data_IF_376039901537
#
_entry.id   IF_376039901537
#
_cell.length_a   1.000
_cell.length_b   1.000
_cell.length_c   1.000
_cell.angle_alpha   90.00
_cell.angle_beta   90.00
_cell.angle_gamma   90.00
#
_symmetry.space_group_name_H-M   'P 1'
#
loop_
_entity.id
_entity.type
_entity.pdbx_description
1 polymer ?
#
# COMPACT_ATOMS: atom_id res chain seq x y z
N UNK A 1 36.83 -22.73 28.41
CA UNK A 1 35.36 -22.37 28.66
C UNK A 1 34.42 -21.52 28.82
N UNK A 2 34.54 -20.59 27.40
CA UNK A 2 33.32 -19.12 27.61
C UNK A 2 31.97 -20.01 27.76
N UNK A 3 31.07 -19.68 28.90
CA UNK A 3 29.87 -19.63 29.05
C UNK A 3 28.88 -18.79 27.54
N UNK A 4 27.83 -19.69 26.81
CA UNK A 4 27.48 -19.22 25.84
C UNK A 4 26.84 -17.84 26.69
N UNK A 5 26.41 -16.87 26.05
CA UNK A 5 25.89 -15.48 26.19
C UNK A 5 24.51 -16.13 26.19
N UNK A 6 23.45 -16.60 26.82
CA UNK A 6 22.48 -16.69 26.59
C UNK A 6 21.61 -15.25 26.10
N UNK A 7 20.79 -15.01 25.24
CA UNK A 7 19.77 -13.67 25.71
C UNK A 7 18.54 -14.27 25.65
N UNK A 8 17.70 -12.93 25.71
CA UNK A 8 16.04 -12.98 26.09
C UNK A 8 15.48 -12.19 24.73
N UNK A 9 14.33 -12.32 24.19
CA UNK A 9 13.75 -11.75 23.01
C UNK A 9 12.57 -11.99 23.33
N UNK A 10 11.77 -10.72 23.28
CA UNK A 10 10.33 -10.31 23.54
C UNK A 10 9.36 -10.89 22.34
N UNK A 11 8.16 -11.33 22.73
CA UNK A 11 7.50 -12.55 21.70
C UNK A 11 6.65 -11.10 21.30
N UNK A 12 6.16 -10.00 21.86
CA UNK A 12 5.96 -9.17 20.90
C UNK A 12 6.26 -7.88 20.32
N UNK A 13 7.42 -7.86 20.93
CA UNK A 13 8.27 -6.42 20.61
C UNK A 13 9.31 -6.39 19.82
N UNK A 14 9.75 -8.24 19.75
CA UNK A 14 11.42 -8.34 19.14
C UNK A 14 12.58 -7.89 19.87
N UNK A 15 12.53 -7.41 20.97
CA UNK A 15 13.46 -6.49 21.87
C UNK A 15 14.12 -7.29 22.66
N UNK A 16 15.89 -7.21 22.63
CA UNK A 16 16.91 -8.06 22.85
C UNK A 16 17.24 -7.81 23.97
N UNK A 17 17.49 -8.82 24.76
CA UNK A 17 17.93 -8.13 27.02
C UNK A 17 19.04 -9.80 27.07
N UNK A 18 19.68 -9.14 27.55
CA UNK A 18 21.02 -9.82 28.10
C UNK A 18 20.42 -11.03 29.37
N UNK A 19 19.41 -10.35 30.05
CA UNK A 19 18.63 -11.37 31.57
C UNK A 19 17.13 -11.42 30.77
N UNK A 20 17.12 -12.10 31.42
CA UNK A 20 15.09 -12.37 31.40
C UNK A 20 14.37 -11.51 32.40
N UNK A 21 13.40 -10.72 32.15
CA UNK A 21 12.94 -9.93 33.10
C UNK A 21 11.31 -10.66 32.52
N UNK A 22 10.70 -9.90 34.14
CA UNK A 22 8.96 -10.68 33.95
C UNK A 22 8.08 -9.94 32.91
N UNK A 23 8.58 -8.46 32.88
CA UNK A 23 8.38 -7.40 31.69
C UNK A 23 9.42 -7.15 31.02
N UNK A 24 8.82 -6.70 29.79
CA UNK A 24 9.38 -6.20 28.78
C UNK A 24 9.53 -5.17 28.76
N UNK A 25 10.91 -4.37 28.75
CA UNK A 25 11.33 -2.91 29.34
C UNK A 25 10.77 -1.63 27.58
N UNK A 26 10.57 -2.39 27.10
CA UNK A 26 10.80 -1.88 25.59
C UNK A 26 8.85 -1.62 25.68
N UNK A 27 7.93 -2.78 25.50
CA UNK A 27 7.10 -2.88 25.15
C UNK A 27 6.23 -2.74 26.24
N UNK A 28 6.06 -3.08 27.57
CA UNK A 28 5.43 -2.96 29.18
C UNK A 28 4.85 -4.71 29.04
N UNK A 29 4.92 -5.59 27.79
CA UNK A 29 3.87 -6.49 28.23
C UNK A 29 4.68 -7.51 28.87
N UNK A 30 4.07 -8.59 29.97
CA UNK A 30 4.60 -9.47 30.84
C UNK A 30 4.61 -10.76 30.09
N UNK A 31 5.65 -11.38 30.98
CA UNK A 31 6.11 -12.62 30.24
C UNK A 31 5.91 -13.35 29.06
N UNK A 32 6.47 -12.42 28.16
CA UNK A 32 6.66 -12.34 27.12
C UNK A 32 8.42 -12.57 26.41
N UNK A 33 9.21 -12.51 27.61
CA UNK A 33 10.63 -12.71 27.30
C UNK A 33 11.11 -14.13 27.22
N UNK A 34 11.63 -14.65 26.10
CA UNK A 34 12.12 -16.12 26.11
C UNK A 34 13.47 -16.25 25.65
N UNK A 35 13.71 -17.38 26.02
CA UNK A 35 15.31 -17.83 26.15
C UNK A 35 15.55 -17.78 24.48
N UNK A 36 16.86 -16.86 23.75
CA UNK A 36 17.02 -16.94 22.59
C UNK A 36 18.89 -17.36 22.88
N UNK A 37 19.11 -18.49 22.37
CA UNK A 37 20.67 -19.17 21.72
C UNK A 37 21.13 -19.05 20.56
N UNK A 38 21.78 -17.85 20.28
CA UNK A 38 22.29 -18.07 18.95
C UNK A 38 23.78 -18.76 18.34
N UNK A 39 23.98 -19.63 18.85
CA UNK A 39 25.01 -20.55 18.84
C UNK A 39 24.22 -22.12 18.37
N UNK A 40 23.22 -22.33 18.72
CA UNK A 40 22.49 -23.51 18.12
C UNK A 40 21.28 -23.72 16.70
N UNK A 41 21.66 -22.66 16.01
CA UNK A 41 21.18 -22.78 14.82
C UNK A 41 22.14 -23.38 13.65
N UNK A 42 23.37 -23.93 13.96
CA UNK A 42 24.15 -24.45 12.95
C UNK A 42 24.80 -25.94 13.52
N UNK A 43 24.28 -27.35 12.99
CA UNK A 43 24.93 -28.37 13.31
C UNK A 43 26.26 -28.54 12.39
N UNK A 44 27.18 -28.67 12.99
CA UNK A 44 28.54 -28.63 13.18
C UNK A 44 28.84 -29.76 12.01
N UNK A 45 29.47 -29.26 10.73
CA UNK A 45 30.65 -30.46 10.11
C UNK A 45 32.08 -30.32 10.52
N UNK A 46 32.64 -30.92 10.91
CA UNK A 46 33.90 -30.73 11.76
C UNK A 46 35.08 -30.34 11.44
N UNK A 47 35.77 -29.24 11.18
CA UNK A 47 37.24 -28.75 11.14
C UNK A 47 36.81 -28.11 10.74
N UNK A 48 37.36 -26.69 11.49
CA UNK A 48 37.72 -25.43 10.93
C UNK A 48 37.83 -24.08 11.99
N UNK A 49 38.69 -23.66 12.35
CA UNK A 49 39.07 -22.58 13.85
C UNK A 49 37.77 -21.61 13.42
N UNK A 50 36.60 -21.45 14.38
CA UNK A 50 35.69 -20.42 13.88
C UNK A 50 36.37 -18.76 14.41
N UNK A 51 36.87 -17.69 13.62
CA UNK A 51 36.78 -16.85 13.58
C UNK A 51 35.68 -16.34 13.30
N UNK A 52 35.60 -14.63 14.25
CA UNK A 52 34.32 -14.43 14.15
C UNK A 52 34.45 -13.29 12.97
N UNK A 53 35.17 -12.97 12.21
CA UNK A 53 35.68 -12.82 11.05
C UNK A 53 35.24 -13.84 9.56
N UNK A 54 33.62 -13.55 9.32
CA UNK A 54 33.20 -14.66 8.15
C UNK A 54 34.60 -14.45 6.74
N UNK A 55 34.32 -14.91 5.95
CA UNK A 55 35.06 -14.88 4.43
C UNK A 55 35.18 -13.59 4.67
N UNK A 56 36.35 -12.74 3.66
CA UNK A 56 36.35 -11.74 3.49
C UNK A 56 35.95 -11.15 1.89
N UNK A 57 34.81 -10.65 2.08
CA UNK A 57 34.17 -10.05 0.22
C UNK A 57 34.83 -9.41 0.00
N UNK A 58 35.14 -9.30 -1.29
CA UNK A 58 35.65 -8.42 -2.11
C UNK A 58 35.23 -6.74 -2.27
N UNK A 59 35.90 -6.07 -1.48
CA UNK A 59 35.60 -4.33 -1.57
C UNK A 59 35.44 -3.77 -3.26
N UNK A 60 34.58 -3.23 -3.77
CA UNK A 60 34.35 -3.09 -5.02
C UNK A 60 34.07 -0.87 -4.98
N UNK A 61 35.43 -0.12 -5.72
CA UNK A 61 34.43 0.87 -5.47
C UNK A 61 33.19 1.62 -6.17
N UNK A 62 32.43 2.59 -5.85
CA UNK A 62 31.57 2.50 -6.80
C UNK A 62 31.48 3.22 -8.02
N UNK A 63 33.10 3.24 -8.46
CA UNK A 63 33.07 3.61 -9.89
C UNK A 63 33.22 2.46 -10.63
N UNK A 64 33.35 1.49 -9.89
CA UNK A 64 33.73 -0.06 -10.62
C UNK A 64 32.50 -0.64 -10.66
N UNK A 65 30.80 0.01 -10.04
CA UNK A 65 29.96 -0.78 -9.69
C UNK A 65 29.09 -0.36 -11.70
N UNK A 66 28.61 -1.27 -12.41
CA UNK A 66 28.11 -1.05 -13.32
C UNK A 66 26.90 -0.46 -12.89
N UNK A 67 26.24 0.63 -13.34
CA UNK A 67 25.09 1.15 -13.89
C UNK A 67 24.49 0.53 -14.32
N UNK A 68 24.46 -0.49 -15.28
CA UNK A 68 23.21 -1.41 -15.64
C UNK A 68 21.96 -1.37 -14.89
N UNK A 69 20.86 -0.85 -15.17
CA UNK A 69 19.85 -0.56 -14.90
C UNK A 69 19.11 -2.25 -15.24
N UNK A 70 18.70 -2.89 -13.69
CA UNK A 70 18.30 -4.06 -13.23
C UNK A 70 17.25 -4.21 -14.13
N UNK A 71 17.06 -5.63 -15.44
CA UNK A 71 16.27 -5.85 -15.91
C UNK A 71 14.83 -6.07 -15.20
N UNK A 72 13.65 -5.22 -15.76
CA UNK A 72 12.35 -5.65 -15.27
C UNK A 72 11.84 -6.63 -15.39
N UNK A 73 11.40 -7.17 -14.76
CA UNK A 73 10.22 -8.89 -15.39
C UNK A 73 8.76 -8.30 -15.15
N UNK A 74 8.30 -8.49 -16.72
CA UNK A 74 6.42 -7.81 -16.30
C UNK A 74 5.32 -8.99 -16.11
N UNK A 75 4.88 -8.67 -14.63
CA UNK A 75 4.10 -9.77 -13.89
C UNK A 75 3.15 -10.31 -14.68
N UNK A 76 2.26 -9.44 -15.85
CA UNK A 76 1.21 -9.94 -16.57
C UNK A 76 0.18 -8.94 -16.59
N UNK A 77 0.06 -8.06 -15.75
CA UNK A 77 -0.72 -6.46 -15.62
C UNK A 77 -0.17 -5.42 -15.06
N UNK A 78 -0.53 -4.73 -15.72
CA UNK A 78 0.43 -3.17 -15.97
C UNK A 78 -0.30 -2.34 -14.63
N UNK A 79 -1.23 -2.35 -13.63
CA UNK A 79 -0.87 -2.21 -12.68
C UNK A 79 -0.45 -2.67 -11.81
N UNK A 80 -0.27 -4.09 -11.75
CA UNK A 80 0.83 -4.66 -10.71
C UNK A 80 2.39 -4.10 -10.91
N UNK A 81 2.54 -3.64 -12.00
CA UNK A 81 4.18 -3.75 -12.23
C UNK A 81 3.97 -2.02 -12.39
N UNK A 82 3.11 -1.35 -12.15
CA UNK A 82 3.43 0.28 -11.63
C UNK A 82 3.39 0.40 -10.50
N UNK A 83 2.80 -0.32 -8.97
CA UNK A 83 3.42 -0.50 -7.88
C UNK A 83 4.54 -1.40 -7.56
N UNK A 84 4.70 -1.86 -8.84
CA UNK A 84 6.25 -2.73 -8.05
C UNK A 84 7.40 -1.79 -8.76
N UNK A 85 7.38 -0.77 -9.69
CA UNK A 85 8.02 0.68 -9.93
C UNK A 85 9.00 -0.13 -11.52
N UNK A 86 7.71 -0.71 -11.97
CA UNK A 86 7.81 -1.23 -13.53
C UNK A 86 7.99 -2.69 -14.01
N UNK A 87 7.90 -3.50 -12.70
CA UNK A 87 7.82 -4.16 -12.79
C UNK A 87 9.03 -5.69 -11.65
N UNK A 88 8.88 -6.86 -11.68
CA UNK A 88 9.92 -7.31 -11.03
C UNK A 88 11.39 -6.96 -11.19
N UNK A 89 12.00 -6.92 -9.79
CA UNK A 89 13.59 -6.52 -9.98
C UNK A 89 14.08 -7.96 -9.70
N UNK A 90 15.03 -8.76 -9.99
CA UNK A 90 16.14 -10.17 -10.03
C UNK A 90 16.87 -9.80 -8.37
N UNK A 91 16.33 -10.98 -7.47
CA UNK A 91 16.55 -10.89 -6.01
C UNK A 91 15.82 -9.92 -5.38
N UNK A 92 14.65 -9.55 -6.14
CA UNK A 92 13.65 -8.52 -5.36
C UNK A 92 12.94 -9.39 -4.08
N UNK A 93 12.41 -8.71 -3.05
CA UNK A 93 11.66 -9.29 -2.06
C UNK A 93 10.57 -8.63 -1.65
N UNK A 94 9.38 -8.77 -2.16
CA UNK A 94 7.84 -7.98 -2.13
C UNK A 94 7.29 -8.49 -0.78
N UNK A 95 6.65 -7.59 -0.12
CA UNK A 95 5.69 -8.48 0.93
C UNK A 95 4.37 -7.38 0.30
N UNK A 96 3.32 -8.33 0.66
CA UNK A 96 2.06 -8.11 -0.01
C UNK A 96 1.12 -8.31 1.77
N UNK A 97 0.83 -7.32 1.68
CA UNK A 97 -0.65 -7.53 3.09
C UNK A 97 -1.72 -7.10 2.68
N UNK A 98 -2.37 -6.94 4.21
CA UNK A 98 -4.06 -6.81 3.41
C UNK A 98 -4.91 -8.23 4.53
N UNK A 99 -5.99 -7.63 4.30
CA UNK A 99 -7.50 -8.48 4.87
C UNK A 99 -7.21 -9.74 4.50
N UNK A 100 -7.48 -10.77 5.45
CA UNK A 100 -8.04 -12.08 4.81
C UNK A 100 -9.35 -11.80 3.52
N UNK A 101 -9.12 -13.36 2.57
CA UNK A 101 -9.67 -12.91 1.16
C UNK A 101 -10.31 -11.68 0.15
N UNK A 102 -9.32 -10.52 0.72
CA UNK A 102 -9.29 -9.51 0.09
C UNK A 102 -8.28 -9.78 -1.79
N UNK A 103 -7.99 -11.10 -2.09
CA UNK A 103 -7.63 -11.33 -3.32
C UNK A 103 -5.97 -11.70 -2.99
N UNK A 104 -5.10 -11.06 -2.02
CA UNK A 104 -3.71 -11.86 -2.25
C UNK A 104 -3.40 -12.73 -2.60
N UNK A 105 -3.78 -14.37 -2.40
CA UNK A 105 -3.26 -15.74 -2.99
C UNK A 105 -3.88 -15.25 -4.55
N UNK A 106 -5.18 -15.08 -4.87
CA UNK A 106 -5.85 -14.57 -6.17
C UNK A 106 -4.87 -13.95 -7.14
N UNK A 107 -4.33 -12.78 -6.84
CA UNK A 107 -3.29 -12.16 -7.47
C UNK A 107 -1.84 -12.79 -7.88
N UNK A 108 -1.80 -13.40 -7.26
CA UNK A 108 -0.32 -14.20 -6.90
C UNK A 108 -0.22 -14.97 -7.91
N UNK A 109 -1.41 -16.10 -7.71
CA UNK A 109 -1.82 -17.30 -8.38
C UNK A 109 -1.44 -16.81 -9.89
N UNK A 110 -2.42 -15.77 -10.17
CA UNK A 110 -2.30 -14.77 -11.66
C UNK A 110 -0.92 -14.52 -12.42
N UNK A 111 -0.17 -13.48 -11.45
CA UNK A 111 1.25 -13.54 -12.17
C UNK A 111 2.00 -14.42 -11.78
N UNK A 112 2.15 -15.69 -10.99
CA UNK A 112 2.67 -16.67 -10.71
C UNK A 112 2.41 -17.61 -12.41
N UNK A 113 1.08 -18.08 -12.74
CA UNK A 113 1.04 -18.81 -13.87
C UNK A 113 1.43 -17.89 -15.13
N UNK A 114 1.20 -16.45 -15.04
CA UNK A 114 1.69 -16.02 -16.37
C UNK A 114 3.16 -16.22 -16.46
N UNK A 115 3.74 -15.58 -15.14
CA UNK A 115 5.02 -15.88 -14.98
C UNK A 115 5.90 -17.33 -15.70
N UNK A 116 5.08 -18.37 -15.26
CA UNK A 116 5.76 -20.08 -15.50
C UNK A 116 5.68 -20.03 -16.85
N UNK A 117 5.08 -19.30 -17.66
CA UNK A 117 5.27 -19.49 -19.20
C UNK A 117 6.69 -19.49 -19.66
N UNK A 118 7.44 -18.16 -19.09
CA UNK A 118 9.15 -18.43 -19.72
C UNK A 118 10.12 -18.23 -19.04
N UNK A 119 9.31 -18.32 -17.31
CA UNK A 119 10.45 -18.97 -16.32
C UNK A 119 10.52 -19.80 -15.30
N UNK A 120 11.07 -20.56 -14.38
CA UNK A 120 10.73 -21.70 -13.17
C UNK A 120 10.11 -20.22 -12.12
N UNK A 121 8.89 -20.75 -12.26
CA UNK A 121 8.15 -20.38 -11.39
C UNK A 121 7.67 -21.33 -9.78
N UNK A 122 7.56 -20.72 -8.72
CA UNK A 122 7.88 -21.67 -7.40
C UNK A 122 6.51 -21.40 -6.70
N UNK A 123 5.74 -21.86 -6.49
CA UNK A 123 4.76 -21.36 -5.75
C UNK A 123 4.68 -22.37 -4.39
N UNK A 124 4.47 -21.38 -3.25
CA UNK A 124 4.37 -22.12 -1.94
C UNK A 124 3.34 -21.76 -1.13
N UNK A 125 2.89 -22.99 -0.84
CA UNK A 125 1.58 -22.79 0.49
C UNK A 125 1.82 -23.20 1.70
N UNK A 126 1.51 -22.45 2.59
CA UNK A 126 1.09 -23.45 3.89
C UNK A 126 0.11 -23.09 4.61
N UNK A 127 -0.77 -22.75 3.95
CA UNK A 127 -1.94 -22.20 4.49
C UNK A 127 -3.21 -23.48 3.35
N UNK A 128 -2.89 -23.73 2.49
CA UNK A 128 -3.82 -24.21 1.63
C UNK A 128 -3.26 -26.12 1.50
N UNK A 129 -4.08 -26.69 0.62
CA UNK A 129 -3.52 -28.04 0.14
C UNK A 129 -3.12 -27.51 -1.29
N UNK A 130 -2.45 -28.29 -2.23
CA UNK A 130 -2.04 -27.87 -3.54
C UNK A 130 -3.17 -28.40 -4.43
N UNK A 131 -4.54 -28.91 -3.69
CA UNK A 131 -5.53 -29.54 -4.88
C UNK A 131 -6.65 -28.08 -4.56
N UNK A 132 -6.41 -27.26 -3.19
CA UNK A 132 -7.45 -26.30 -3.14
C UNK A 132 -6.84 -25.26 -4.09
N UNK A 133 -5.51 -25.23 -4.44
CA UNK A 133 -4.36 -23.85 -4.97
C UNK A 133 -4.78 -24.04 -6.79
N UNK A 134 -4.97 -25.59 -6.64
CA UNK A 134 -4.95 -26.23 -8.21
C UNK A 134 -6.55 -25.69 -8.86
N UNK A 135 -7.63 -25.88 -7.96
CA UNK A 135 -8.83 -25.62 -7.79
C UNK A 135 -9.24 -24.04 -8.76
N UNK A 136 -8.63 -23.34 -7.56
CA UNK A 136 -8.94 -22.31 -7.47
C UNK A 136 -7.97 -21.67 -9.32
N UNK A 137 -7.10 -22.19 -9.36
CA UNK A 137 -6.46 -21.82 -10.71
C UNK A 137 -7.31 -22.54 -11.65
N UNK A 138 -7.93 -23.76 -11.79
CA UNK A 138 -9.13 -24.17 -12.73
C UNK A 138 -10.44 -22.77 -12.77
N UNK A 139 -10.73 -22.43 -11.67
CA UNK A 139 -11.84 -21.77 -11.83
C UNK A 139 -11.86 -20.50 -12.41
N UNK A 140 -10.17 -19.53 -12.08
CA UNK A 140 -9.62 -18.62 -12.67
C UNK A 140 -9.61 -18.86 -14.30
N UNK A 141 -9.66 -20.07 -14.46
CA UNK A 141 -8.89 -20.30 -16.25
C UNK A 141 -7.21 -20.03 -16.01
N UNK A 142 -6.74 -20.53 -15.36
CA UNK A 142 -5.33 -20.09 -15.37
C UNK A 142 -4.75 -21.32 -16.16
N UNK A 143 -3.69 -21.02 -16.73
CA UNK A 143 -2.52 -22.28 -17.22
C UNK A 143 -1.98 -22.73 -16.25
N UNK A 144 -2.23 -24.06 -16.38
CA UNK A 144 -1.31 -24.40 -14.84
C UNK A 144 -0.55 -25.63 -14.99
N UNK A 145 0.27 -25.63 -16.23
CA UNK A 145 0.96 -26.88 -16.67
C UNK A 145 2.40 -26.44 -16.47
N UNK A 146 2.97 -25.07 -16.03
CA UNK A 146 4.41 -25.00 -16.00
C UNK A 146 4.75 -24.31 -14.78
N UNK A 147 3.75 -24.28 -14.05
CA UNK A 147 3.66 -23.31 -12.34
C UNK A 147 3.90 -24.44 -11.41
N UNK A 148 5.13 -24.58 -11.26
CA UNK A 148 5.64 -25.83 -9.58
C UNK A 148 4.97 -25.78 -8.29
N UNK A 149 4.22 -26.21 -7.99
CA UNK A 149 3.41 -25.99 -6.87
C UNK A 149 4.32 -26.75 -5.37
N UNK A 150 4.42 -26.27 -3.83
CA UNK A 150 5.25 -26.67 -3.14
C UNK A 150 3.88 -26.93 -2.10
N UNK A 151 3.38 -27.95 -1.01
CA UNK A 151 2.97 -27.30 0.05
C UNK A 151 3.78 -28.13 1.63
N UNK A 152 4.33 -26.69 1.78
CA UNK A 152 5.59 -26.61 2.93
C UNK A 152 5.39 -25.41 3.76
N UNK A 153 5.37 -26.17 4.89
CA UNK A 153 6.03 -25.06 6.39
C UNK A 153 6.92 -24.84 6.85
N UNK A 154 7.88 -25.65 6.88
CA UNK A 154 9.59 -25.57 7.10
C UNK A 154 10.83 -24.93 6.85
N UNK A 155 11.20 -24.05 6.81
CA UNK A 155 11.80 -23.23 6.35
C UNK A 155 13.18 -24.08 5.58
N UNK A 156 12.99 -24.46 6.43
CA UNK A 156 14.94 -25.84 5.85
C UNK A 156 14.12 -26.32 4.64
N UNK A 157 13.40 -27.10 4.59
CA UNK A 157 12.58 -27.72 3.75
C UNK A 157 12.20 -26.86 2.24
N UNK A 158 11.96 -25.62 2.13
CA UNK A 158 11.37 -24.84 1.60
C UNK A 158 12.69 -24.15 1.18
N UNK A 159 13.75 -23.88 1.89
CA UNK A 159 15.29 -23.48 0.72
C UNK A 159 16.00 -24.94 0.43
N UNK A 160 15.79 -25.86 1.32
CA UNK A 160 16.36 -27.05 0.28
C UNK A 160 16.13 -27.21 -1.42
N UNK A 161 14.78 -27.29 -1.08
CA UNK A 161 14.03 -27.65 -2.14
C UNK A 161 14.14 -26.07 -3.77
N UNK A 162 13.91 -24.97 -2.87
CA UNK A 162 14.24 -23.69 -3.84
C UNK A 162 15.36 -23.87 -4.17
N UNK A 163 16.93 -24.17 -3.79
CA UNK A 163 18.18 -24.59 -4.01
C UNK A 163 17.95 -25.58 -5.04
N UNK A 164 17.51 -26.37 -4.97
CA UNK A 164 17.16 -27.72 -6.43
C UNK A 164 16.41 -27.11 -7.14
N UNK A 165 15.55 -26.33 -7.66
CA UNK A 165 14.70 -26.00 -7.93
C UNK A 165 14.77 -24.73 -8.89
N UNK A 166 15.74 -24.27 -8.47
CA UNK A 166 16.67 -22.74 -8.83
C UNK A 166 15.39 -22.06 -9.78
N UNK A 167 14.54 -21.63 -8.63
CA UNK A 167 13.05 -20.65 -9.05
C UNK A 167 13.65 -19.14 -9.70
N UNK A 168 13.18 -18.80 -10.47
CA UNK A 168 13.71 -17.33 -10.89
C UNK A 168 12.52 -16.50 -10.10
N UNK A 169 11.30 -16.96 -10.08
CA UNK A 169 10.32 -16.09 -9.10
C UNK A 169 9.46 -17.17 -7.95
N UNK A 170 9.68 -16.89 -7.06
CA UNK A 170 8.83 -17.39 -6.02
C UNK A 170 7.85 -17.00 -4.83
N UNK A 171 6.98 -17.58 -4.80
CA UNK A 171 5.77 -17.18 -3.78
C UNK A 171 5.88 -17.89 -2.19
N UNK A 172 5.77 -17.47 -1.35
CA UNK A 172 5.51 -17.84 0.13
C UNK A 172 3.93 -17.70 0.61
N UNK A 173 2.75 -18.57 0.83
CA UNK A 173 1.79 -18.14 1.41
C UNK A 173 1.43 -18.63 1.97
N UNK A 174 1.19 -18.61 3.68
CA UNK A 174 2.06 -17.18 4.30
C UNK A 174 3.21 -17.21 5.04
N UNK A 175 3.47 -16.33 5.44
CA UNK A 175 5.19 -16.50 6.56
C UNK A 175 4.52 -16.58 7.39
N UNK A 176 3.78 -16.41 7.75
CA UNK A 176 2.99 -16.51 9.42
C UNK A 176 2.71 -17.81 9.57
N UNK A 177 2.77 -19.07 8.67
CA UNK A 177 2.82 -20.60 8.66
C UNK A 177 3.89 -21.06 8.74
N UNK A 178 5.20 -20.27 8.14
CA UNK A 178 6.83 -20.81 8.01
C UNK A 178 7.04 -20.74 9.51
N UNK A 179 7.80 -21.61 9.38
CA UNK A 179 8.65 -22.01 10.66
C UNK A 179 9.90 -22.58 10.84
N UNK A 180 11.27 -22.54 11.92
CA UNK A 180 12.27 -23.20 11.74
C UNK A 180 12.33 -23.85 13.00
N UNK A 181 12.52 -25.07 12.66
CA UNK A 181 12.87 -26.36 13.65
C UNK A 181 13.96 -25.88 15.04
N UNK A 182 14.87 -25.31 14.41
CA UNK A 182 15.77 -23.97 15.21
C UNK A 182 15.51 -23.63 16.41
N UNK A 183 14.28 -22.64 16.25
CA UNK A 183 13.20 -21.99 17.20
C UNK A 183 12.97 -22.27 18.33
N UNK A 184 12.37 -22.28 19.29
CA UNK A 184 11.54 -22.61 20.28
C UNK A 184 10.22 -22.15 20.61
N UNK A 185 9.53 -21.23 19.71
CA UNK A 185 8.95 -20.06 19.51
C UNK A 185 7.67 -21.18 18.86
N UNK A 186 6.64 -20.31 18.89
CA UNK A 186 5.15 -21.20 18.52
C UNK A 186 5.52 -20.51 16.96
N UNK A 187 5.21 -21.76 15.59
CA UNK A 187 4.80 -21.05 14.80
C UNK A 187 3.61 -19.56 14.86
N UNK A 188 3.98 -18.79 13.71
CA UNK A 188 3.15 -17.78 13.52
C UNK A 188 3.90 -16.55 14.60
N UNK A 189 4.47 -17.04 15.41
CA UNK A 189 5.24 -16.27 16.58
C UNK A 189 5.86 -15.02 15.86
N UNK A 190 6.00 -13.91 16.68
CA UNK A 190 7.12 -12.82 15.72
C UNK A 190 8.81 -13.31 15.34
N UNK A 191 9.51 -14.33 16.34
CA UNK A 191 10.36 -14.45 16.30
C UNK A 191 10.82 -15.49 14.66
N UNK A 192 9.55 -15.90 15.10
CA UNK A 192 10.04 -17.47 13.71
C UNK A 192 9.63 -16.38 12.49
N UNK A 193 8.52 -15.68 12.34
CA UNK A 193 8.38 -14.82 11.39
C UNK A 193 9.45 -14.28 10.71
N UNK A 194 10.04 -14.00 11.48
CA UNK A 194 11.48 -12.82 11.68
C UNK A 194 12.72 -13.38 11.13
N UNK A 195 12.92 -14.91 11.91
CA UNK A 195 13.91 -15.56 11.25
C UNK A 195 13.47 -16.17 9.91
N UNK A 196 12.57 -16.63 9.53
CA UNK A 196 12.10 -17.31 8.32
C UNK A 196 12.19 -16.53 7.41
N UNK A 197 11.44 -15.08 7.87
CA UNK A 197 12.07 -14.23 6.89
C UNK A 197 13.30 -13.57 6.03
N UNK A 198 14.01 -13.51 6.84
CA UNK A 198 15.93 -13.37 7.26
C UNK A 198 16.62 -14.35 6.26
N UNK A 199 15.76 -15.61 6.74
CA UNK A 199 16.42 -16.82 5.81
C UNK A 199 15.91 -16.72 3.95
N UNK A 200 15.13 -16.27 3.94
CA UNK A 200 13.95 -16.43 2.58
C UNK A 200 14.78 -14.97 1.93
N UNK A 201 14.89 -13.86 2.79
CA UNK A 201 15.71 -12.44 2.05
C UNK A 201 16.99 -12.82 1.13
N UNK A 202 17.91 -13.62 2.66
CA UNK A 202 19.23 -14.08 2.04
C UNK A 202 19.40 -14.83 0.79
N UNK A 203 18.23 -15.96 0.49
CA UNK A 203 18.39 -16.92 -0.42
C UNK A 203 17.98 -16.05 -1.30
N UNK A 204 17.22 -15.21 -1.40
CA UNK A 204 16.13 -14.34 -2.61
C UNK A 204 17.79 -13.71 -3.50
N UNK A 205 18.33 -12.78 -2.30
CA UNK A 205 19.32 -11.92 -2.53
C UNK A 205 20.61 -12.72 -3.44
N UNK A 206 20.82 -14.16 -2.95
CA UNK A 206 22.33 -14.22 -2.92
C UNK A 206 21.58 -15.42 -4.77
N UNK A 207 20.49 -15.95 -4.98
CA UNK A 207 20.34 -16.90 -6.00
C UNK A 207 19.64 -15.87 -7.13
N UNK A 208 19.22 -14.33 -6.80
CA UNK A 208 18.72 -13.91 -7.93
C UNK A 208 17.17 -13.87 -7.74
N UNK A 209 16.54 -14.97 -6.88
CA UNK A 209 15.33 -14.90 -6.74
C UNK A 209 14.30 -13.92 -6.74
N UNK A 210 13.53 -13.56 -7.36
CA UNK A 210 12.52 -12.67 -7.22
C UNK A 210 11.33 -13.43 -6.02
N UNK A 211 11.33 -12.61 -5.05
CA UNK A 211 10.19 -13.10 -4.03
C UNK A 211 8.86 -12.58 -3.43
N UNK A 212 7.86 -12.79 -3.57
CA UNK A 212 6.78 -12.36 -2.72
C UNK A 212 6.48 -13.41 -1.48
N UNK A 213 6.43 -12.44 -0.44
CA UNK A 213 6.23 -12.89 0.82
C UNK A 213 4.72 -12.28 0.78
N UNK A 214 3.62 -13.54 1.70
CA UNK A 214 2.09 -13.24 2.04
C UNK A 214 2.23 -12.71 3.24
N UNK A 215 1.43 -11.60 3.88
CA UNK A 215 1.08 -11.57 4.89
C UNK A 215 0.13 -11.23 5.60
N UNK A 216 -0.68 -11.12 6.31
CA UNK A 216 -1.86 -10.99 7.13
C UNK A 216 -1.53 -9.73 7.83
N UNK A 217 -2.71 -8.59 8.07
CA UNK A 217 -2.94 -7.58 8.71
C UNK A 217 -3.85 -7.88 10.22
N UNK A 218 -3.05 -7.37 10.80
CA UNK A 218 -4.11 -7.96 12.43
C UNK A 218 -5.24 -6.24 12.35
N UNK A 219 -6.43 -6.84 12.90
CA UNK A 219 -7.69 -5.59 13.00
C UNK A 219 -7.38 -4.27 12.46
N UNK A 220 -6.24 -3.87 13.27
CA UNK A 220 -5.40 -2.50 13.49
C UNK A 220 -5.35 -1.76 12.04
N UNK A 221 -5.11 -2.46 11.44
CA UNK A 221 -4.52 -2.42 9.61
C UNK A 221 -2.82 -2.32 10.14
N UNK A 222 -2.16 -3.41 11.32
CA UNK A 222 -0.79 -3.43 10.91
C UNK A 222 -0.65 -4.44 11.07
N UNK A 223 0.03 -5.01 10.26
CA UNK A 223 0.71 -5.95 9.57
C UNK A 223 1.02 -7.22 11.34
N UNK A 224 0.38 -8.36 10.99
CA UNK A 224 0.78 -9.33 12.33
C UNK A 224 1.85 -9.85 12.26
N UNK A 225 2.59 -9.22 12.66
CA UNK A 225 4.63 -9.42 12.90
C UNK A 225 4.91 -8.42 12.94
N UNK A 226 5.77 -8.14 13.59
CA UNK A 226 6.64 -6.97 13.50
C UNK A 226 6.96 -6.07 12.32
N UNK A 227 6.45 -4.66 12.53
CA UNK A 227 7.17 -3.97 11.49
C UNK A 227 8.51 -4.08 10.88
N UNK A 228 9.47 -4.91 11.82
CA UNK A 228 10.68 -5.39 11.43
C UNK A 228 10.84 -6.49 9.78
N UNK A 229 9.01 -6.83 9.18
CA UNK A 229 9.16 -7.50 7.88
C UNK A 229 9.37 -6.60 6.74
N UNK A 230 8.99 -5.25 6.94
CA UNK A 230 8.72 -3.89 6.60
C UNK A 230 10.16 -3.60 6.19
N UNK A 231 11.33 -3.55 6.94
CA UNK A 231 12.55 -3.14 6.79
C UNK A 231 13.40 -3.92 6.01
N UNK A 232 13.06 -4.94 6.74
CA UNK A 232 13.81 -6.17 5.40
C UNK A 232 13.81 -6.78 3.93
N UNK A 233 12.73 -6.03 3.75
CA UNK A 233 12.27 -6.58 2.41
C UNK A 233 12.55 -5.03 1.55
N UNK A 234 11.91 -4.90 0.26
CA UNK A 234 12.60 -3.91 -0.81
C UNK A 234 11.13 -3.51 -1.17
N UNK A 235 10.32 -3.70 -1.08
CA UNK A 235 8.87 -3.15 -1.55
C UNK A 235 7.91 -3.94 -0.35
N UNK A 236 7.14 -2.77 -0.18
CA UNK A 236 6.35 -3.83 0.76
C UNK A 236 4.26 -2.94 -0.14
N UNK A 237 3.70 -4.03 -0.30
CA UNK A 237 2.38 -3.45 -1.10
C UNK A 237 1.32 -3.84 -0.03
N UNK A 238 0.53 -2.52 -0.15
CA UNK A 238 -0.73 -3.58 0.39
C UNK A 238 -2.24 -3.42 -0.44
N UNK A 239 -3.01 -4.52 0.09
CA UNK A 239 -4.27 -4.54 -0.58
C UNK A 239 -5.49 -3.47 0.29
N UNK A 240 -5.94 -2.53 -0.35
CA UNK A 240 -6.85 -1.43 0.21
C UNK A 240 -8.10 -1.60 -0.96
N UNK A 241 -9.44 -1.58 0.38
CA UNK A 241 -10.95 -1.99 0.06
C UNK A 241 -11.99 -2.84 1.28
N UNK A 242 -12.94 -2.64 0.90
CA UNK A 242 -14.11 -3.12 1.53
C UNK A 242 -13.85 -4.88 0.98
N UNK A 243 -14.72 -5.82 1.86
CA UNK A 243 -14.88 -7.05 1.61
C UNK A 243 -16.22 -7.04 0.27
N UNK A 244 -16.95 -6.26 0.44
CA UNK A 244 -17.78 -6.04 -0.44
C UNK A 244 -17.78 -5.77 -1.75
N UNK A 245 -16.69 -4.57 -1.56
CA UNK A 245 -16.54 -3.61 -2.82
C UNK A 245 -16.12 -4.71 -4.18
N UNK A 246 -16.55 -4.25 -5.44
CA UNK A 246 -16.24 -4.82 -6.49
C UNK A 246 -14.69 -4.57 -7.03
N UNK A 247 -14.05 -3.62 -6.51
CA UNK A 247 -12.64 -2.68 -6.70
C UNK A 247 -11.89 -3.37 -5.48
N UNK A 248 -10.47 -3.40 -5.89
CA UNK A 248 -9.29 -3.50 -5.39
C UNK A 248 -8.35 -2.55 -5.50
N UNK A 249 -8.02 -2.01 -4.56
CA UNK A 249 -6.97 -1.45 -4.91
C UNK A 249 -5.51 -2.15 -4.26
N UNK A 250 -4.24 -1.95 -4.76
CA UNK A 250 -2.61 -2.01 -4.34
C UNK A 250 -2.19 -0.55 -4.07
N UNK A 251 -1.57 -0.35 -2.70
CA UNK A 251 -0.78 0.70 -2.49
C UNK A 251 0.30 0.57 -2.52
N UNK A 252 1.54 0.56 -2.76
CA UNK A 252 2.85 0.64 -2.37
C UNK A 252 3.25 1.45 -1.65
N UNK A 253 3.69 0.82 -0.11
CA UNK A 253 3.88 2.01 1.06
C UNK A 253 5.11 2.42 1.09
N UNK A 254 5.90 0.96 0.68
CA UNK A 254 7.80 0.74 0.82
C UNK A 254 8.14 0.80 -1.08
N UNK A 255 8.98 1.09 -1.52
CA UNK A 255 9.31 1.03 -2.98
C UNK A 255 11.18 1.09 -3.00
N UNK A 256 11.87 0.51 -2.90
CA UNK A 256 13.27 0.90 -3.25
C UNK A 256 13.32 0.87 -4.56
N UNK A 257 12.54 0.31 -5.56
CA UNK A 257 12.64 -0.06 -7.30
C UNK A 257 12.00 0.88 -7.87
N UNK A 258 11.32 2.24 -7.26
CA UNK A 258 9.99 2.92 -7.65
C UNK A 258 9.32 3.92 -7.01
N UNK A 259 8.66 4.70 -6.97
CA UNK A 259 8.08 5.74 -6.16
C UNK A 259 7.03 4.63 -5.10
N UNK A 260 7.13 5.40 -4.10
CA UNK A 260 5.81 5.00 -3.04
C UNK A 260 4.68 5.80 -2.87
N UNK A 261 3.63 5.29 -2.70
CA UNK A 261 2.26 5.79 -2.95
C UNK A 261 1.62 5.48 -4.32
N UNK A 262 2.68 4.89 -4.74
CA UNK A 262 1.86 3.97 -6.37
C UNK A 262 0.73 3.45 -6.22
N UNK A 263 -0.09 3.76 -6.85
CA UNK A 263 -2.10 2.67 -6.52
C UNK A 263 -2.06 2.17 -8.08
N UNK A 264 -1.63 0.61 -7.78
CA UNK A 264 -2.98 0.39 -8.86
C UNK A 264 -4.37 -0.65 -8.02
N UNK A 265 -5.17 -0.40 -9.51
CA UNK A 265 -6.66 -0.64 -9.51
C UNK A 265 -6.80 -1.85 -10.54
N UNK A 266 -8.08 -2.81 -9.22
CA UNK A 266 -7.97 -3.82 -9.53
C UNK A 266 -9.59 -4.38 -9.50
N UNK A 267 -10.20 -4.94 -10.73
CA UNK A 267 -11.76 -5.12 -10.54
C UNK A 267 -12.06 -6.49 -10.18
N UNK A 268 -12.14 -7.21 -9.26
CA UNK A 268 -13.24 -8.63 -8.68
C UNK A 268 -13.91 -8.99 -9.66
N UNK A 269 -13.40 -10.03 -10.37
CA UNK A 269 -14.47 -10.83 -11.11
C UNK A 269 -14.20 -12.48 -11.04
N UNK A 270 -15.57 -13.02 -11.71
CA UNK A 270 -15.26 -14.51 -11.39
C UNK A 270 -14.17 -15.47 -11.93
N UNK A 271 -13.24 -14.57 -13.22
CA UNK A 271 -12.02 -14.81 -13.51
C UNK A 271 -11.13 -14.24 -12.73
N UNK A 272 -11.00 -13.66 -11.55
CA UNK A 272 -9.97 -13.09 -10.94
C UNK A 272 -9.99 -11.72 -11.06
N UNK A 273 -8.91 -11.16 -10.22
CA UNK A 273 -8.52 -9.47 -10.72
C UNK A 273 -8.09 -9.37 -11.69
N UNK A 274 -8.74 -8.20 -12.62
CA UNK A 274 -8.72 -7.72 -13.22
C UNK A 274 -8.12 -5.97 -13.28
N UNK A 275 -7.17 -5.93 -14.32
CA UNK A 275 -6.59 -4.66 -14.33
C UNK A 275 -8.07 -3.29 -14.28
N UNK A 276 -7.75 -2.11 -14.08
CA UNK A 276 -8.57 -0.93 -14.74
C UNK A 276 -8.02 -0.37 -15.25
N UNK A 277 -8.46 0.03 -16.53
CA UNK A 277 -7.62 0.81 -17.33
C UNK A 277 -8.20 2.49 -17.21
N UNK A 278 -9.01 2.60 -16.90
CA UNK A 278 -9.73 4.29 -16.15
C UNK A 278 -10.23 3.85 -14.66
N UNK A 279 -9.60 3.81 -13.80
CA UNK A 279 -9.69 4.11 -12.19
C UNK A 279 -10.41 5.04 -11.75
N UNK A 280 -10.36 6.50 -12.67
CA UNK A 280 -10.97 7.66 -12.36
C UNK A 280 -12.49 7.49 -12.53
N UNK A 281 -13.05 6.39 -13.88
CA UNK A 281 -14.76 6.09 -13.62
C UNK A 281 -15.07 5.44 -12.71
N UNK A 282 -14.55 5.38 -11.97
CA UNK A 282 -15.02 4.21 -10.70
C UNK A 282 -15.44 4.90 -9.62
N UNK A 283 -14.25 6.31 -9.66
CA UNK A 283 -14.07 7.51 -8.43
C UNK A 283 -15.18 8.38 -9.09
N UNK A 284 -15.95 8.55 -9.93
CA UNK A 284 -17.02 9.30 -10.06
C UNK A 284 -18.48 9.04 -10.69
N UNK A 285 -19.29 9.58 -9.95
CA UNK A 285 -20.74 9.45 -9.88
C UNK A 285 -21.11 9.67 -11.47
N UNK A 286 -22.09 8.69 -12.19
CA UNK A 286 -22.36 9.35 -13.38
C UNK A 286 -23.67 9.99 -13.26
N UNK A 287 -24.01 11.33 -12.96
CA UNK A 287 -25.15 11.80 -12.76
C UNK A 287 -25.74 12.56 -14.13
N UNK A 288 -26.80 12.39 -14.85
CA UNK A 288 -27.20 13.25 -15.98
C UNK A 288 -27.15 14.73 -15.21
N UNK A 289 -27.59 15.25 -14.22
CA UNK A 289 -27.99 16.40 -13.54
C UNK A 289 -26.62 16.64 -12.85
N UNK A 290 -26.81 18.22 -12.47
CA UNK A 290 -25.42 18.87 -11.50
C UNK A 290 -26.22 18.26 -9.82
N UNK A 291 -25.63 18.04 -8.63
CA UNK A 291 -26.29 17.39 -7.51
C UNK A 291 -25.09 18.58 -6.74
N UNK A 292 -26.33 19.62 -5.55
CA UNK A 292 -26.09 19.69 -4.76
C UNK A 292 -24.95 18.62 -3.71
N UNK A 293 -23.91 19.73 -3.43
CA UNK A 293 -22.51 19.39 -2.41
C UNK A 293 -21.86 17.85 -2.85
N UNK A 294 -21.42 17.86 -4.33
CA UNK A 294 -20.94 17.11 -4.74
C UNK A 294 -20.00 17.67 -5.93
N UNK A 295 -18.66 17.01 -5.87
CA UNK A 295 -17.81 18.10 -6.91
C UNK A 295 -16.46 17.04 -7.07
N UNK A 296 -15.88 17.08 -8.04
CA UNK A 296 -15.24 16.58 -8.72
C UNK A 296 -13.33 17.03 -8.22
N UNK A 297 -12.13 16.14 -7.56
CA UNK A 297 -11.09 16.92 -7.07
C UNK A 297 -10.25 16.26 -8.07
N UNK A 298 -8.92 16.45 -8.38
CA UNK A 298 -7.82 15.84 -9.01
C UNK A 298 -7.27 15.53 -7.60
N UNK A 299 -6.46 14.54 -7.28
CA UNK A 299 -5.43 14.19 -6.53
C UNK A 299 -4.64 13.15 -7.05
N UNK A 300 -3.50 13.02 -6.37
CA UNK A 300 -2.63 12.24 -6.97
C UNK A 300 -2.09 11.04 -6.08
N UNK A 301 -1.89 10.20 -6.41
CA UNK A 301 -1.61 8.99 -5.97
C UNK A 301 -0.47 8.25 -6.51
N UNK A 302 1.22 8.54 -5.61
CA UNK A 302 2.13 8.50 -6.28
C UNK A 302 2.50 9.46 -7.41
N UNK A 303 2.74 8.40 -8.52
CA UNK A 303 3.04 9.19 -9.98
C UNK A 303 1.53 9.63 -10.72
N UNK A 304 0.26 9.06 -10.82
CA UNK A 304 -1.00 8.93 -11.17
C UNK A 304 -1.69 9.86 -10.80
N UNK A 305 -2.46 11.51 -11.54
CA UNK A 305 -3.47 11.77 -11.10
C UNK A 305 -4.71 11.12 -11.09
N UNK A 306 -5.68 11.26 -10.39
CA UNK A 306 -6.78 10.47 -10.14
C UNK A 306 -7.84 11.44 -10.12
N UNK A 307 -8.60 11.26 -10.83
CA UNK A 307 -10.09 11.99 -10.68
C UNK A 307 -11.07 11.37 -9.89
N UNK A 308 -11.64 11.93 -8.48
CA UNK A 308 -12.03 11.54 -7.23
C UNK A 308 -13.21 12.29 -7.10
N UNK A 309 -14.61 11.78 -6.70
CA UNK A 309 -15.74 12.73 -6.29
C UNK A 309 -15.64 12.78 -5.01
N UNK A 310 -15.93 14.05 -4.29
CA UNK A 310 -15.96 14.66 -3.18
C UNK A 310 -17.87 14.73 -3.00
N UNK A 311 -18.38 13.91 -1.55
CA UNK A 311 -19.68 14.34 -1.50
C UNK A 311 -19.53 15.13 0.13
N UNK A 312 -20.41 15.96 0.29
CA UNK A 312 -20.65 16.71 1.44
C UNK A 312 -22.40 16.48 1.37
N UNK A 313 -22.77 16.85 3.16
CA UNK A 313 -23.83 16.33 3.17
C UNK A 313 -24.30 17.60 4.99
N UNK A 314 -24.50 18.43 3.93
CA UNK A 314 -24.83 19.66 5.79
C UNK A 314 -26.06 19.42 6.17
N UNK A 315 -26.76 19.08 7.23
CA UNK A 315 -28.01 19.80 7.40
C UNK A 315 -28.03 19.80 9.42
N UNK A 316 -29.14 20.44 9.77
CA UNK A 316 -29.07 20.95 10.81
C UNK A 316 -28.89 19.67 12.35
N UNK A 317 -28.94 20.09 12.61
CA UNK A 317 -28.47 19.02 13.62
C UNK A 317 -29.53 18.87 15.15
N UNK A 318 -29.62 17.82 14.97
CA UNK A 318 -30.84 17.63 15.89
C UNK A 318 -30.20 17.41 17.49
N UNK A 319 -29.21 17.02 17.77
CA UNK A 319 -28.21 17.33 18.86
C UNK A 319 -27.32 17.96 19.47
N UNK A 320 -27.18 18.36 20.38
CA UNK A 320 -26.40 19.20 21.28
C UNK A 320 -24.93 19.46 20.95
N UNK A 321 -24.61 17.88 20.41
CA UNK A 321 -23.27 18.01 19.92
C UNK A 321 -23.47 17.77 18.31
N UNK A 322 -23.11 18.65 17.47
CA UNK A 322 -23.31 18.74 16.17
C UNK A 322 -22.07 17.47 15.73
N UNK A 323 -22.29 16.65 14.61
CA UNK A 323 -21.56 15.64 14.34
C UNK A 323 -20.39 15.69 13.19
N UNK A 324 -19.26 15.44 13.02
CA UNK A 324 -18.54 16.10 12.30
C UNK A 324 -17.77 14.27 11.62
N UNK A 325 -18.43 14.05 10.73
CA UNK A 325 -17.63 12.77 9.77
C UNK A 325 -17.14 12.99 8.73
N UNK A 326 -15.65 12.20 8.56
CA UNK A 326 -14.86 11.95 7.00
C UNK A 326 -14.90 10.44 7.11
N UNK A 327 -15.10 10.27 5.72
CA UNK A 327 -14.92 8.85 4.75
C UNK A 327 -14.39 9.34 3.87
N UNK A 328 -12.98 8.24 4.23
CA UNK A 328 -12.11 8.79 3.16
C UNK A 328 -11.13 9.54 3.01
N UNK A 329 -10.89 10.74 4.32
CA UNK A 329 -10.29 12.03 4.77
C UNK A 329 -9.84 11.68 6.13
N UNK A 330 -9.17 12.34 6.57
CA UNK A 330 -8.90 12.35 7.79
C UNK A 330 -9.98 13.96 8.61
N UNK A 331 -10.26 13.47 9.68
CA UNK A 331 -11.76 13.75 10.46
C UNK A 331 -11.34 15.40 11.00
N UNK A 332 -9.62 14.83 11.88
CA UNK A 332 -9.08 16.68 12.70
C UNK A 332 -9.12 17.83 11.19
N UNK A 333 -8.41 16.87 10.40
CA UNK A 333 -8.16 17.65 9.04
C UNK A 333 -9.61 18.36 8.63
N UNK A 334 -10.94 17.74 8.44
CA UNK A 334 -12.12 17.99 8.48
C UNK A 334 -12.12 19.19 9.23
N UNK A 335 -12.53 18.98 10.68
CA UNK A 335 -12.59 20.18 11.65
C UNK A 335 -11.80 21.51 11.51
N UNK A 336 -10.37 21.13 11.48
CA UNK A 336 -9.49 22.54 10.97
C UNK A 336 -10.10 22.91 9.78
N UNK A 337 -10.75 22.45 8.32
CA UNK A 337 -11.16 22.71 7.33
C UNK A 337 -12.39 23.91 7.68
N UNK A 338 -13.43 23.44 8.35
CA UNK A 338 -14.51 23.98 8.84
C UNK A 338 -14.70 25.44 9.38
N UNK A 339 -13.28 25.76 10.59
CA UNK A 339 -12.94 26.42 11.18
C UNK A 339 -12.77 27.41 10.37
N UNK A 340 -11.48 27.29 9.52
CA UNK A 340 -11.32 28.07 8.14
C UNK A 340 -12.32 28.53 7.74
N UNK A 341 -13.34 27.74 7.12
CA UNK A 341 -14.62 27.93 6.35
C UNK A 341 -15.66 29.04 6.97
N UNK A 342 -15.69 28.82 8.36
CA UNK A 342 -16.19 30.10 9.47
C UNK A 342 -15.95 31.71 9.25
N UNK A 343 -14.25 31.30 9.87
CA UNK A 343 -13.64 32.43 10.00
C UNK A 343 -13.18 33.35 8.77
N UNK A 344 -12.76 32.70 7.75
CA UNK A 344 -12.23 33.22 6.38
C UNK A 344 -13.24 32.98 4.89
N UNK A 345 -14.00 31.90 5.17
CA UNK A 345 -15.31 31.98 4.76
C UNK A 345 -16.74 32.50 4.55
N UNK A 346 -16.39 32.65 5.40
CA UNK A 346 -18.06 33.85 6.22
C UNK A 346 -18.93 32.58 6.55
N UNK A 347 -18.85 31.41 6.03
CA UNK A 347 -19.69 30.39 6.03
C UNK A 347 -20.04 29.89 7.38
N UNK A 348 -20.92 29.84 8.39
CA UNK A 348 -21.21 29.20 9.34
C UNK A 348 -21.50 27.50 9.38
N UNK A 349 -20.88 26.92 10.08
CA UNK A 349 -21.51 25.11 9.99
C UNK A 349 -21.70 24.97 11.59
N UNK A 350 -21.71 26.01 12.35
CA UNK A 350 -21.81 25.49 14.05
C UNK A 350 -23.21 25.37 13.95
N UNK A 351 -23.53 24.59 14.85
CA UNK A 351 -24.79 23.89 15.37
C UNK A 351 -25.32 22.77 13.83
N UNK A 352 -24.73 22.70 12.56
CA UNK A 352 -25.11 21.71 11.71
C UNK A 352 -24.47 20.63 11.73
N UNK A 353 -24.99 19.39 11.48
CA UNK A 353 -24.31 17.91 11.04
C UNK A 353 -23.37 18.03 9.93
N UNK A 354 -22.37 17.65 9.54
CA UNK A 354 -21.35 17.44 8.38
C UNK A 354 -20.56 16.42 8.20
N UNK A 355 -21.43 15.62 7.18
CA UNK A 355 -20.45 14.44 6.83
C UNK A 355 -20.23 14.52 5.20
N UNK A 356 -18.93 14.21 4.96
CA UNK A 356 -18.18 13.96 3.56
C UNK A 356 -17.23 12.80 3.38
N UNK A 357 -17.36 12.43 1.85
CA UNK A 357 -17.59 10.92 2.02
C UNK A 357 -16.65 11.12 0.47
N UNK A 358 -15.54 10.61 0.14
CA UNK A 358 -14.95 10.11 -0.92
C UNK A 358 -15.04 8.81 -1.41
N UNK A 359 -15.88 9.11 -2.52
CA UNK A 359 -16.94 7.92 -3.44
C UNK A 359 -15.61 7.14 -3.94
N UNK A 360 -16.28 5.59 -3.72
CA UNK A 360 -15.08 4.41 -4.70
C UNK A 360 -14.03 3.73 -2.67
N UNK A 361 -13.72 4.63 -1.69
CA UNK A 361 -13.78 4.05 -0.63
C UNK A 361 -12.47 4.27 -1.32
N UNK A 362 -11.53 5.88 -1.50
CA UNK A 362 -9.90 5.53 -1.60
C UNK A 362 -10.42 6.39 -0.52
N UNK A 363 -8.66 6.47 0.10
CA UNK A 363 -8.04 6.74 1.12
C UNK A 363 -7.19 8.52 0.70
N UNK A 364 -7.71 9.31 0.94
CA UNK A 364 -6.89 11.22 0.17
C UNK A 364 -6.59 11.35 1.61
N UNK A 365 -4.99 11.29 1.12
CA UNK A 365 -4.11 11.62 2.47
C UNK A 365 -3.39 13.23 2.29
N UNK A 366 -3.75 13.39 1.33
CA UNK A 366 -3.19 15.08 0.72
C UNK A 366 -3.57 15.87 0.99
N UNK A 367 -3.50 17.31 0.94
CA UNK A 367 -4.11 18.95 1.18
C UNK A 367 -4.37 18.98 0.02
N UNK A 368 -3.95 18.86 -1.39
CA UNK A 368 -4.59 18.77 -2.52
C UNK A 368 -6.50 18.95 -2.58
N UNK A 369 -7.16 18.15 -1.36
CA UNK A 369 -8.24 18.02 -1.57
C UNK A 369 -9.21 18.72 -1.15
N UNK A 370 -8.51 19.85 0.31
CA UNK A 370 -8.47 20.79 1.20
C UNK A 370 -10.01 22.06 0.38
N UNK A 371 -9.48 22.47 -1.04
CA UNK A 371 -10.67 23.57 -1.46
C UNK A 371 -12.04 22.74 -2.07
N UNK A 372 -11.67 21.55 -2.57
CA UNK A 372 -12.94 20.62 -3.08
C UNK A 372 -13.52 20.23 -1.86
N UNK A 373 -13.32 19.95 -0.43
CA UNK A 373 -13.83 19.17 0.72
C UNK A 373 -14.47 20.71 0.97
N UNK A 374 -14.00 22.14 0.85
CA UNK A 374 -14.84 22.90 1.79
C UNK A 374 -15.75 23.27 0.73
N UNK A 375 -15.55 23.27 -0.58
CA UNK A 375 -16.36 23.58 -1.77
C UNK A 375 -17.37 22.70 -1.56
N UNK A 376 -17.65 21.75 -1.85
CA UNK A 376 -18.70 20.55 -1.70
C UNK A 376 -19.65 20.78 -0.29
N UNK A 377 -18.94 21.20 1.09
CA UNK A 377 -19.76 21.51 1.95
C UNK A 377 -20.35 22.51 1.95
N UNK A 378 -20.16 24.07 1.46
CA UNK A 378 -20.76 25.19 0.53
C UNK A 378 -21.69 24.67 -0.17
N UNK A 379 -21.39 23.93 -0.97
CA UNK A 379 -22.23 23.26 -2.13
C UNK A 379 -23.39 22.70 -1.39
N UNK A 380 -23.20 21.95 -0.63
CA UNK A 380 -24.15 20.85 0.14
C UNK A 380 -25.16 22.19 0.83
N UNK A 381 -24.35 23.26 1.58
CA UNK A 381 -25.48 24.09 2.71
C UNK A 381 -25.99 25.33 2.14
N UNK A 382 -25.84 25.56 0.68
CA UNK A 382 -26.24 26.41 0.46
C UNK A 382 -27.49 25.91 -0.80
N UNK A 383 -27.77 24.69 -0.76
CA UNK A 383 -28.44 23.82 -2.18
C UNK A 383 -27.96 24.23 -3.22
N UNK A 384 -26.38 24.27 -3.58
CA UNK A 384 -26.08 24.72 -4.85
C UNK A 384 -25.52 24.17 -5.68
N UNK A 385 -26.13 23.28 -6.73
CA UNK A 385 -26.13 22.71 -7.93
C UNK A 385 -24.60 23.01 -8.78
N UNK A 386 -23.54 22.21 -8.46
CA UNK A 386 -21.97 22.77 -9.19
C UNK A 386 -21.91 22.12 -10.89
N UNK A 387 -21.20 22.98 -11.42
CA UNK A 387 -21.13 22.10 -13.00
C UNK A 387 -20.49 20.84 -13.07
N UNK A 388 -21.10 19.98 -13.17
CA UNK A 388 -20.58 18.63 -13.90
C UNK A 388 -19.48 18.58 -14.33
N UNK A 389 -18.68 19.83 -15.19
CA UNK A 389 -17.84 20.06 -15.34
C UNK A 389 -16.47 20.47 -15.02
N UNK A 390 -16.96 20.79 -13.80
CA UNK A 390 -15.83 21.58 -13.04
C UNK A 390 -15.23 20.45 -11.74
N UNK A 391 -13.61 21.20 -12.22
CA UNK A 391 -12.69 20.08 -11.23
C UNK A 391 -12.15 21.30 -10.33
N UNK A 392 -11.95 20.96 -9.24
CA UNK A 392 -11.03 21.95 -8.16
C UNK A 392 -10.03 21.12 -7.48
N UNK A 393 -9.09 21.50 -7.26
CA UNK A 393 -7.67 21.33 -6.02
C UNK A 393 -6.97 22.70 -5.58
N UNK A 394 -7.07 22.55 -4.34
CA UNK A 394 -5.45 23.28 -3.95
C UNK A 394 -5.75 22.79 -2.32
N UNK A 395 -4.40 23.15 -1.59
CA UNK A 395 -4.32 23.24 0.01
C UNK A 395 -4.97 24.63 0.68
N UNK A 396 -5.99 24.23 1.40
CA UNK A 396 -6.14 25.49 2.33
C UNK A 396 -5.67 25.56 3.21
N UNK A 397 -4.45 26.36 3.78
CA UNK A 397 -4.36 27.56 4.92
C UNK A 397 -4.80 27.70 6.26
N UNK A 398 -4.70 27.91 7.06
CA UNK A 398 -5.19 28.67 8.43
C UNK A 398 -6.06 29.72 8.39
N UNK A 399 -5.20 30.71 7.77
CA UNK A 399 -5.29 32.18 7.38
C UNK A 399 -6.11 32.46 6.17
N UNK A 400 -6.96 31.03 5.51
CA UNK A 400 -7.53 31.09 4.37
C UNK A 400 -6.80 31.69 3.34
N UNK A 401 -5.46 31.15 3.01
CA UNK A 401 -4.86 31.30 1.68
C UNK A 401 -5.16 29.97 1.16
N UNK A 402 -5.00 30.10 -0.25
CA UNK A 402 -4.80 28.62 -1.25
C UNK A 402 -3.60 28.32 -1.42
N UNK A 403 -2.92 27.60 -1.10
CA UNK A 403 -1.32 27.45 -1.67
C UNK A 403 -1.51 26.40 -2.66
N UNK A 404 -0.72 26.53 -3.13
CA UNK A 404 -0.24 25.45 -4.26
C UNK A 404 0.09 23.90 -4.48
N UNK A 405 -0.19 23.50 -4.48
CA UNK A 405 0.21 21.27 -4.51
C UNK A 405 1.03 21.35 -5.65
N UNK A 406 1.50 19.89 -5.57
CA UNK A 406 2.25 19.68 -6.56
C UNK A 406 1.88 18.63 -8.17
N UNK A 407 2.47 18.91 -8.89
CA UNK A 407 2.18 18.30 -9.96
C UNK A 407 0.64 19.18 -10.40
N UNK A 408 0.65 20.43 -10.08
CA UNK A 408 -0.53 20.96 -10.76
C UNK A 408 -0.92 21.03 -12.11
N UNK A 409 0.08 21.00 -13.15
CA UNK A 409 0.44 21.22 -14.47
C UNK A 409 -0.52 19.28 -15.22
N UNK A 410 0.20 18.29 -14.59
CA UNK A 410 -0.19 17.30 -14.80
C UNK A 410 -1.95 16.80 -14.23
N UNK A 411 -2.48 17.23 -13.45
CA UNK A 411 -3.82 17.39 -12.71
C UNK A 411 -4.57 17.92 -13.91
N UNK A 412 -4.40 19.44 -14.44
CA UNK A 412 -5.09 19.43 -14.98
C UNK A 412 -5.08 19.15 -16.59
N UNK A 413 -4.01 18.68 -16.87
CA UNK A 413 -3.81 17.29 -18.59
C UNK A 413 -4.89 16.46 -18.16
N UNK A 414 -4.74 15.71 -16.93
CA UNK A 414 -5.95 14.40 -17.00
C UNK A 414 -7.08 15.49 -16.53
N UNK A 415 -7.37 16.12 -16.36
CA UNK A 415 -8.78 16.29 -16.05
C UNK A 415 -9.41 16.62 -17.01
N UNK A 416 -8.75 17.50 -18.42
CA UNK A 416 -8.91 17.37 -20.14
C UNK A 416 -9.27 16.53 -20.19
N UNK A 417 -8.32 15.36 -20.32
CA UNK A 417 -8.52 14.07 -21.01
C UNK A 417 -10.09 13.25 -20.77
N UNK A 418 -10.43 13.97 -19.33
CA UNK A 418 -11.69 13.08 -18.70
C UNK A 418 -12.95 13.93 -18.94
N UNK A 419 -12.86 14.85 -20.34
CA UNK A 419 -13.60 16.00 -20.59
C UNK A 419 -14.18 17.04 -19.53
N UNK A 420 -13.62 17.49 -18.51
CA UNK A 420 -13.90 18.61 -17.91
C UNK A 420 -13.21 19.61 -18.40
N UNK A 421 -14.10 20.94 -18.37
CA UNK A 421 -13.61 22.03 -19.05
C UNK A 421 -13.50 23.03 -18.23
N UNK A 422 -13.86 22.88 -16.77
CA UNK A 422 -13.32 24.47 -15.82
C UNK A 422 -12.43 23.94 -14.76
N UNK A 423 -12.21 24.90 -14.21
CA UNK A 423 -10.92 24.32 -13.10
C UNK A 423 -11.13 25.40 -11.91
N UNK A 424 -10.83 25.41 -10.69
CA UNK A 424 -11.01 26.08 -9.58
C UNK A 424 -9.03 26.01 -9.11
N UNK A 425 -8.58 26.40 -9.46
CA UNK A 425 -6.86 26.00 -8.76
C UNK A 425 -6.19 26.76 -7.89
N UNK A 426 -5.30 27.04 -7.23
CA UNK A 426 -4.05 27.26 -6.50
C UNK A 426 -3.79 28.56 -7.99
N UNK A 427 -3.37 29.59 -7.44
CA UNK A 427 -3.17 30.69 -8.55
C UNK A 427 -1.16 30.26 -8.25
N UNK A 428 -0.60 29.72 -7.95
CA UNK A 428 0.79 29.00 -7.92
C UNK A 428 0.65 28.01 -8.77
N UNK A 429 -0.76 26.98 -9.09
CA UNK A 429 -0.68 26.23 -10.09
C UNK A 429 -1.03 26.91 -11.55
N UNK A 430 -1.03 27.92 -11.83
CA UNK A 430 -1.70 28.52 -13.49
C UNK A 430 -0.19 28.36 -14.02
N UNK A 431 -1.16 27.51 -15.25
CA UNK A 431 0.15 27.25 -16.12
C UNK A 431 0.91 28.19 -16.93
N UNK A 432 1.89 28.16 -17.23
CA UNK A 432 2.42 29.08 -18.35
C UNK A 432 2.22 29.66 -19.67
N UNK A 433 1.12 28.48 -19.95
CA UNK A 433 0.49 28.78 -21.13
C UNK A 433 -0.94 28.24 -20.96
N UNK A 434 -1.94 28.96 -21.87
CA UNK A 434 -3.28 28.48 -22.04
C UNK A 434 -3.69 27.07 -22.04
N UNK A 435 -4.59 26.38 -21.77
CA UNK A 435 -4.69 24.70 -22.12
C UNK A 435 -5.70 24.61 -22.61
N UNK A 436 -5.49 24.67 -24.11
CA UNK A 436 -7.24 24.57 -24.79
C UNK A 436 -7.99 23.81 -24.59
N UNK A 437 -8.94 24.12 -24.41
CA UNK A 437 -10.35 23.39 -23.92
C UNK A 437 -10.69 23.32 -22.11
N UNK A 438 -10.17 24.12 -21.55
CA UNK A 438 -10.26 23.74 -19.91
C UNK A 438 -10.17 25.70 -19.83
N UNK A 439 -11.41 26.20 -19.09
CA UNK A 439 -11.29 27.11 -18.05
C UNK A 439 -10.43 27.39 -17.15
N UNK A 440 -9.55 28.21 -16.54
CA UNK A 440 -9.11 27.81 -15.60
C UNK A 440 -9.42 29.27 -14.44
N UNK A 441 -9.64 29.24 -13.13
CA UNK A 441 -9.94 29.89 -12.38
C UNK A 441 -9.09 30.15 -11.30
N UNK A 442 -7.96 30.87 -11.34
CA UNK A 442 -7.00 30.99 -10.33
C UNK A 442 -7.32 31.63 -9.44
N UNK A 443 -7.15 30.95 -7.75
CA UNK A 443 -7.37 31.64 -6.54
C UNK A 443 -6.33 31.63 -5.65
N UNK A 444 -6.37 32.60 -4.81
CA UNK A 444 -5.22 32.82 -3.56
C UNK A 444 -5.59 32.80 -2.52
N UNK A 445 -7.31 33.24 -2.35
CA UNK A 445 -7.71 33.00 -1.10
C UNK A 445 -9.42 32.42 -1.16
N UNK A 446 -9.56 31.52 -0.06
CA UNK A 446 -10.76 30.83 0.14
C UNK A 446 -12.37 31.57 -0.41
N UNK A 447 -12.47 32.82 0.04
CA UNK A 447 -13.65 33.91 -0.52
C UNK A 447 -13.84 34.09 -1.82
N UNK A 448 -12.52 34.39 -2.67
CA UNK A 448 -12.12 34.23 -4.46
C UNK A 448 -12.69 33.32 -4.56
N UNK A 449 -12.51 31.49 -4.10
CA UNK A 449 -13.01 30.38 -4.62
C UNK A 449 -14.20 30.22 -4.20
N UNK A 450 -14.99 30.66 -3.51
CA UNK A 450 -16.29 30.57 -2.96
C UNK A 450 -17.27 31.77 -3.91
N UNK A 451 -16.90 32.85 -4.09
CA UNK A 451 -17.08 33.64 -5.42
C UNK A 451 -17.26 33.18 -6.84
N UNK A 452 -16.19 32.30 -6.86
CA UNK A 452 -16.20 31.85 -8.52
C UNK A 452 -17.34 30.48 -8.60
N UNK A 453 -18.11 29.92 -7.53
CA UNK A 453 -19.31 29.27 -7.71
C UNK A 453 -20.28 29.60 -8.20
#
# INVERSE_FOLDING_TARGET
>A
MAKAKTQFVCSDCGSVFAKWAGQCADCGAWNTLSEFNPDRGMSSNRGGKTSWAGEARQVTTMAEVSLVEEPRVETGTSELDRVLGGGLVEGSVVLIGGDPGIGKSTILLQTMTHLAADQVALYITGEESLQQVALRARRLDLPTDRLRLMSETSIENILATAAKEQPKVMVVDSIQTVYSEGLSSAPGGVSQVRECAAALVRFAKQTGTALFLVGHVTKEGALAGPRVLEHMVDSVLYFEGEQDNRFRMIRAVKNRFGAVNELGVFAMTDKGLREVSNPSAIFLSRYDQAIPGSIVMVTREGSRPLLVEVQALVDDSQLGNPRRVAVGLDQNRLAMLLAVLNRHGGVATMGMDVFVNVVGGVKVLETGSDLAVLISVVSSLRNLALDNKLIVFGEVGLSGEIRPVPSGQERLKEALKKDFTRAIVPKGNLPKSPIEGLEIVAVSRLEQALDAL
#
